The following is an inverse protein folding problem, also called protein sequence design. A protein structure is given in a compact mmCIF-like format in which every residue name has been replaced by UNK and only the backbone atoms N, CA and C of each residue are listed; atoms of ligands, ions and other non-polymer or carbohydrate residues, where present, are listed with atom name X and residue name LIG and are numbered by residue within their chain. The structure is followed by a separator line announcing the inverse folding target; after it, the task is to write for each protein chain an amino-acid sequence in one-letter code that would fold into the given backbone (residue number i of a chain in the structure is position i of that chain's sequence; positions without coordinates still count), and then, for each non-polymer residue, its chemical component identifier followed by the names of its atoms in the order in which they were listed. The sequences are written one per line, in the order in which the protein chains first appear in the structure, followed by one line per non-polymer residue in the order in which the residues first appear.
data_IF_635982033184
#
_entry.id   IF_635982033184
#
_cell.length_a   1.000
_cell.length_b   1.000
_cell.length_c   1.000
_cell.angle_alpha   90.00
_cell.angle_beta   90.00
_cell.angle_gamma   90.00
#
_symmetry.space_group_name_H-M   'P 1'
#
loop_
_entity.id
_entity.type
_entity.pdbx_description
1 polymer ?
#
# COMPACT_ATOMS: atom_id res chain seq x y z
N UNK A 1 12.87 23.88 15.82
CA UNK A 1 12.20 23.72 14.86
C UNK A 1 12.87 23.47 13.90
N UNK A 2 13.62 23.25 13.44
CA UNK A 2 13.83 23.20 12.47
C UNK A 2 13.50 21.50 11.59
N UNK A 3 14.08 20.62 13.05
CA UNK A 3 13.95 19.17 12.01
C UNK A 3 12.68 18.96 12.60
N UNK A 4 12.14 19.39 13.27
CA UNK A 4 11.00 18.74 13.42
C UNK A 4 9.82 18.85 11.98
N UNK A 5 10.86 20.28 11.68
CA UNK A 5 9.93 21.07 10.37
C UNK A 5 10.32 20.56 8.97
N UNK A 6 11.41 19.12 9.51
CA UNK A 6 11.07 18.99 8.26
C UNK A 6 10.52 17.77 7.57
N UNK A 7 9.40 17.20 9.03
CA UNK A 7 8.63 16.40 8.65
C UNK A 7 7.62 17.09 8.71
N UNK A 8 7.43 18.08 9.43
CA UNK A 8 6.24 19.04 9.09
C UNK A 8 6.03 19.80 7.67
N UNK A 9 7.16 19.70 7.20
CA UNK A 9 7.32 20.79 6.00
C UNK A 9 7.03 19.85 4.51
N UNK A 10 7.60 18.38 4.71
CA UNK A 10 7.02 17.55 3.79
C UNK A 10 5.60 17.64 3.68
N UNK A 11 4.91 17.41 4.67
CA UNK A 11 3.77 16.98 5.04
C UNK A 11 2.40 18.56 4.13
N UNK A 12 3.06 19.49 4.61
CA UNK A 12 2.94 21.04 4.12
C UNK A 12 2.84 20.91 2.70
N UNK A 13 3.95 20.50 2.44
CA UNK A 13 4.69 20.43 0.94
C UNK A 13 3.47 19.49 -0.16
N UNK A 14 3.54 18.40 0.81
CA UNK A 14 2.61 17.46 -0.02
C UNK A 14 1.19 17.89 -0.37
N UNK A 15 0.60 18.33 0.79
CA UNK A 15 -0.96 18.81 0.62
C UNK A 15 -0.68 20.62 -0.09
N UNK A 16 0.19 21.36 -0.69
CA UNK A 16 0.22 22.42 -1.63
C UNK A 16 0.34 21.50 -2.93
N UNK A 17 1.46 20.55 -2.98
CA UNK A 17 1.36 20.05 -4.22
C UNK A 17 0.57 19.25 -5.03
N UNK A 18 -0.12 18.48 -4.13
CA UNK A 18 -1.00 17.80 -4.74
C UNK A 18 -2.60 17.60 -4.48
N UNK A 19 -3.57 17.50 -5.27
CA UNK A 19 -4.96 17.75 -4.63
C UNK A 19 -5.45 16.47 -3.27
N UNK A 20 -6.52 16.55 -2.91
CA UNK A 20 -6.81 15.83 -1.56
C UNK A 20 -7.04 14.32 -1.90
N UNK A 21 -7.66 14.40 -2.86
CA UNK A 21 -7.22 13.12 -3.91
C UNK A 21 -6.56 12.59 -4.44
N UNK A 22 -5.67 13.08 -4.84
CA UNK A 22 -3.84 12.54 -5.09
C UNK A 22 -3.75 12.23 -3.65
N UNK A 23 -3.54 12.81 -2.69
CA UNK A 23 -2.91 12.39 -1.47
C UNK A 23 -3.45 11.59 -0.57
N UNK A 24 -4.73 11.37 -0.67
CA UNK A 24 -5.54 10.08 -0.03
C UNK A 24 -5.38 8.79 -1.00
N UNK A 25 -4.89 8.80 -1.88
CA UNK A 25 -4.87 7.58 -3.02
C UNK A 25 -3.35 6.94 -3.36
N UNK A 26 -2.65 8.33 -2.51
CA UNK A 26 -1.17 8.04 -2.01
C UNK A 26 -0.99 7.24 -0.97
N UNK A 27 -1.50 7.75 0.01
CA UNK A 27 -1.65 7.03 1.46
C UNK A 27 -2.50 5.91 1.33
N UNK A 28 -3.15 5.34 0.46
CA UNK A 28 -3.74 4.51 0.35
C UNK A 28 -3.02 3.68 -0.29
N UNK A 29 -2.58 3.54 -1.38
CA UNK A 29 -1.85 3.29 -1.88
C UNK A 29 -0.25 2.01 -1.06
N UNK A 30 0.02 3.13 -0.27
CA UNK A 30 1.70 3.39 0.64
C UNK A 30 1.13 2.29 2.15
N UNK A 31 -0.86 2.06 2.10
CA UNK A 31 -0.67 1.39 3.40
C UNK A 31 -1.22 0.01 2.98
N UNK A 32 -1.70 -0.27 1.64
CA UNK A 32 -2.07 -1.58 0.68
C UNK A 32 -0.40 -2.37 0.94
N UNK A 33 0.56 -1.61 0.33
CA UNK A 33 1.68 -1.91 0.07
C UNK A 33 2.13 -2.55 1.73
N UNK A 34 2.16 -1.78 2.83
CA UNK A 34 2.85 -1.99 3.63
C UNK A 34 2.18 -3.25 4.61
N UNK A 35 0.89 -3.14 4.34
CA UNK A 35 0.21 -4.59 5.03
C UNK A 35 0.29 -5.69 4.54
N UNK A 36 0.98 -5.75 2.54
CA UNK A 36 1.20 -6.75 2.03
C UNK A 36 2.18 -7.30 2.70
N UNK A 37 3.45 -6.30 2.41
CA UNK A 37 4.64 -6.72 2.90
C UNK A 37 4.46 -7.13 4.68
N UNK A 38 3.88 -6.79 5.42
CA UNK A 38 4.01 -7.16 6.52
C UNK A 38 2.91 -8.29 6.98
N UNK A 39 2.10 -8.58 5.85
CA UNK A 39 1.71 -10.13 5.91
C UNK A 39 2.12 -11.38 5.58
N UNK A 40 2.92 -11.44 4.44
CA UNK A 40 3.78 -12.02 3.93
C UNK A 40 5.01 -12.27 4.87
N UNK A 41 5.69 -11.03 5.40
CA UNK A 41 6.41 -11.71 6.56
C UNK A 41 6.42 -12.18 7.72
N UNK A 42 5.48 -12.16 8.52
CA UNK A 42 4.82 -12.43 9.40
C UNK A 42 4.08 -13.98 9.04
N UNK A 43 3.67 -14.25 7.85
CA UNK A 43 3.93 -16.00 7.75
C UNK A 43 4.93 -16.19 7.73
N UNK A 44 6.20 -15.74 7.07
CA UNK A 44 7.71 -16.55 6.64
C UNK A 44 7.46 -16.69 5.64
N UNK A 45 6.96 -16.12 4.52
CA UNK A 45 6.68 -16.35 3.35
C UNK A 45 7.57 -15.46 2.16
N UNK A 46 8.71 -15.84 1.98
CA UNK A 46 9.18 -15.15 0.65
C UNK A 46 8.37 -14.77 -0.91
N UNK A 47 8.76 -13.76 -1.56
CA UNK A 47 8.00 -13.58 -2.48
C UNK A 47 8.07 -14.84 -3.76
N UNK A 48 9.11 -15.81 -3.58
CA UNK A 48 9.01 -16.58 -4.53
C UNK A 48 7.90 -17.80 -3.87
N UNK A 49 7.75 -18.02 -2.58
CA UNK A 49 7.24 -18.65 -2.01
C UNK A 49 5.45 -18.03 -2.07
N UNK A 50 5.66 -16.97 -2.25
CA UNK A 50 3.73 -16.28 -2.79
C UNK A 50 3.85 -16.35 -4.53
N UNK A 51 4.83 -16.33 -4.91
CA UNK A 51 4.54 -16.50 -6.13
C UNK A 51 3.71 -18.28 -6.70
N UNK A 52 4.01 -19.26 -5.90
CA UNK A 52 3.93 -20.21 -6.17
C UNK A 52 2.84 -20.51 -5.29
N UNK A 53 2.34 -19.68 -4.38
CA UNK A 53 0.33 -19.76 -3.92
C UNK A 53 -0.39 -18.56 -4.50
N UNK A 54 -0.01 -17.42 -4.92
CA UNK A 54 -0.89 -16.99 -5.89
C UNK A 54 -0.45 -16.75 -7.25
N UNK A 55 0.00 -17.38 -8.10
CA UNK A 55 0.05 -17.26 -9.77
C UNK A 55 0.79 -16.37 -9.94
N UNK A 56 0.82 -15.10 -9.17
CA UNK A 56 1.72 -14.13 -9.80
C UNK A 56 3.45 -13.94 -9.33
N UNK A 57 3.53 -13.94 -10.73
CA UNK A 57 4.90 -13.99 -11.17
C UNK A 57 5.60 -12.92 -9.98
N UNK A 58 6.79 -13.64 -9.18
CA UNK A 58 7.98 -13.36 -8.21
C UNK A 58 8.20 -11.50 -9.11
N UNK A 59 8.67 -11.53 -10.09
CA UNK A 59 8.92 -9.73 -9.78
C UNK A 59 8.01 -8.84 -10.25
N UNK A 60 6.77 -9.54 -10.93
CA UNK A 60 5.85 -8.63 -10.52
C UNK A 60 5.24 -8.52 -9.08
N UNK A 61 5.10 -9.49 -8.49
CA UNK A 61 5.22 -9.26 -6.91
C UNK A 61 6.58 -8.29 -6.25
N UNK A 62 7.53 -8.55 -6.41
CA UNK A 62 8.48 -7.11 -6.76
C UNK A 62 8.59 -5.76 -6.69
N UNK A 63 7.81 -5.51 -8.05
CA UNK A 63 7.81 -4.56 -8.48
C UNK A 63 6.46 -4.13 -7.68
N UNK A 64 5.46 -4.86 -6.98
CA UNK A 64 4.15 -3.79 -6.17
C UNK A 64 4.93 -3.65 -4.90
N UNK A 65 5.88 -4.84 -4.25
CA UNK A 65 6.33 -4.20 -2.56
C UNK A 65 7.57 -3.20 -2.98
N UNK A 66 8.09 -2.51 -3.93
CA UNK A 66 9.10 -1.29 -4.10
C UNK A 66 8.08 -0.76 -4.61
N UNK A 67 6.76 -0.30 -4.53
CA UNK A 67 5.99 0.69 -5.25
C UNK A 67 6.22 0.99 -6.45
N UNK A 68 6.71 0.28 -7.61
CA UNK A 68 7.30 0.54 -9.17
C UNK A 68 6.09 0.44 -10.08
N UNK A 69 5.18 -0.65 -9.46
CA UNK A 69 3.96 -0.73 -10.14
C UNK A 69 2.74 -0.99 -9.56
N UNK A 70 1.48 -0.52 -10.33
CA UNK A 70 0.57 -0.40 -9.33
C UNK A 70 -0.10 -1.68 -9.48
N UNK A 71 -0.74 -2.12 -9.14
CA UNK A 71 -1.48 -4.04 -9.68
C UNK A 71 -2.61 -3.14 -9.67
N UNK A 72 -2.84 -4.60 -10.62
CA UNK A 72 -4.87 -4.70 -10.81
C UNK A 72 -5.32 -5.16 -9.67
N UNK A 73 -6.57 -5.02 -9.76
CA UNK A 73 -7.30 -5.40 -8.59
C UNK A 73 -7.54 -6.91 -8.27
N UNK A 74 -7.55 -7.26 -9.25
CA UNK A 74 -7.52 -9.22 -9.36
C UNK A 74 -6.44 -9.34 -9.45
N UNK A 75 -5.03 -8.97 -9.24
CA UNK A 75 -3.74 -9.72 -9.16
C UNK A 75 -3.59 -9.22 -7.56
N UNK A 76 -4.37 -8.06 -7.24
CA UNK A 76 -4.48 -7.82 -5.97
C UNK A 76 -4.72 -8.56 -4.91
N UNK A 77 -6.10 -8.74 -5.38
CA UNK A 77 -6.58 -9.52 -4.49
C UNK A 77 -6.18 -11.08 -4.52
N UNK A 78 -6.04 -11.32 -5.64
CA UNK A 78 -5.49 -12.81 -5.58
C UNK A 78 -3.58 -13.02 -4.31
N UNK A 79 -2.89 -11.94 -4.37
CA UNK A 79 -1.98 -11.80 -3.60
C UNK A 79 -2.77 -11.65 -2.30
N UNK A 80 -3.69 -10.87 -1.87
CA UNK A 80 -3.98 -10.37 -0.37
C UNK A 80 -4.42 -11.98 0.00
N UNK A 81 -5.30 -12.58 -0.55
CA UNK A 81 -5.89 -13.57 -0.29
C UNK A 81 -5.10 -14.88 -0.26
N UNK A 82 -4.17 -14.91 -0.48
CA UNK A 82 -2.61 -16.24 -0.03
C UNK A 82 -2.17 -15.84 1.12
N UNK A 83 -2.75 -14.17 1.58
CA UNK A 83 -2.24 -13.44 3.01
C UNK A 83 -3.07 -13.74 4.07
N UNK A 84 -4.07 -14.11 3.19
CA UNK A 84 -5.51 -14.13 4.58
C UNK A 84 -5.93 -13.11 4.90
N UNK A 85 -5.52 -11.90 3.78
CA UNK A 85 -6.24 -10.80 4.22
C UNK A 85 -7.17 -10.21 2.54
N UNK A 86 -8.05 -9.19 3.23
CA UNK A 86 -8.77 -8.96 1.60
C UNK A 86 -9.19 -7.67 1.62
N UNK A 87 -9.72 -6.72 0.56
CA UNK A 87 -10.15 -4.96 0.97
C UNK A 87 -11.54 -5.06 0.98
N UNK A 88 -11.89 -4.08 1.75
CA UNK A 88 -13.47 -4.03 1.81
C UNK A 88 -13.54 -2.20 1.43
N UNK A 89 -14.52 -1.95 1.18
CA UNK A 89 -15.18 -0.37 0.63
C UNK A 89 -15.65 -0.27 2.23
N UNK A 90 -15.17 1.00 2.98
CA UNK A 90 -15.58 1.43 3.89
C UNK A 90 -15.83 3.06 3.73
N UNK A 91 -16.32 3.86 4.70
CA UNK A 91 -16.78 4.91 4.27
C UNK A 91 -15.04 5.69 4.65
N UNK A 92 -15.05 7.38 4.32
CA UNK A 92 -13.87 7.86 4.41
C UNK A 92 -14.08 8.16 5.98
N UNK A 93 -13.08 8.13 6.38
CA UNK A 93 -12.40 8.22 7.68
C UNK A 93 -12.65 9.54 7.68
N UNK A 94 -12.46 10.47 7.20
CA UNK A 94 -12.73 11.95 6.77
C UNK A 94 -13.99 12.44 7.05
N UNK A 95 -14.53 11.74 6.51
CA UNK A 95 -16.00 12.45 6.71
C UNK A 95 -16.20 12.17 7.94
N UNK A 96 -15.65 11.73 8.83
CA UNK A 96 -16.06 11.78 10.15
C UNK A 96 -15.37 13.14 10.43
N UNK A 97 -14.87 13.23 10.29
CA UNK A 97 -14.29 14.84 10.70
C UNK A 97 -15.45 15.36 10.53
N UNK A 98 -16.06 15.67 10.28
CA UNK A 98 -16.61 16.23 10.30
C UNK A 98 -17.11 16.54 10.67
#
# INVERSE_FOLDING_TARGET
MSKTAIGSNWKDVRNDLFTPEEVATTDLRVAIISELIRARKELGISQKKLEELSGVKQPVIARIETGKSTPQLDTLLKILGCLGKTLAIVPLSKSEVK
#
